data_IF_016714572796
#
_entry.id   IF_016714572796
#
_cell.length_a   1.000
_cell.length_b   1.000
_cell.length_c   1.000
_cell.angle_alpha   90.00
_cell.angle_beta   90.00
_cell.angle_gamma   90.00
#
_symmetry.space_group_name_H-M   'P 1'
#
loop_
_entity.id
_entity.type
_entity.pdbx_description
1 polymer ?
#
# COMPACT_ATOMS: atom_id res chain seq x y z
N UNK A 1 7.11 20.59 -57.34
CA UNK A 1 5.61 20.35 -56.55
C UNK A 1 6.19 19.60 -55.21
N UNK A 2 6.25 20.33 -54.37
CA UNK A 2 6.94 20.29 -53.21
C UNK A 2 5.91 19.14 -51.94
N UNK A 3 5.91 18.23 -51.90
CA UNK A 3 4.85 17.55 -50.94
C UNK A 3 5.03 17.88 -48.93
N UNK A 4 4.60 19.18 -48.97
CA UNK A 4 4.75 18.97 -47.32
C UNK A 4 3.91 17.73 -46.62
N UNK A 5 5.17 16.86 -46.10
CA UNK A 5 4.01 15.89 -44.87
C UNK A 5 4.00 16.28 -43.70
N UNK A 6 2.90 16.36 -43.45
CA UNK A 6 2.45 16.40 -42.19
C UNK A 6 2.28 15.20 -40.92
N UNK A 7 3.35 15.51 -40.20
CA UNK A 7 2.69 14.17 -38.98
C UNK A 7 1.80 14.59 -37.78
N UNK A 8 0.85 13.85 -37.40
CA UNK A 8 -0.09 13.92 -36.94
C UNK A 8 0.82 13.07 -35.17
N UNK A 9 1.25 14.24 -34.47
CA UNK A 9 1.29 14.05 -32.92
C UNK A 9 0.00 13.36 -32.72
N UNK A 10 0.30 12.04 -32.05
CA UNK A 10 -0.88 11.63 -31.19
C UNK A 10 -0.71 11.51 -29.95
N UNK A 11 -1.51 12.43 -29.48
CA UNK A 11 -1.10 12.61 -28.05
C UNK A 11 -2.21 11.13 -27.10
N UNK A 12 -1.41 10.25 -26.52
CA UNK A 12 -1.97 9.40 -26.18
C UNK A 12 -2.17 9.55 -24.50
N UNK A 13 -3.49 9.72 -24.59
CA UNK A 13 -4.29 10.31 -23.35
C UNK A 13 -4.21 8.66 -22.26
N UNK A 14 -3.63 8.67 -21.59
CA UNK A 14 -3.79 7.80 -20.03
C UNK A 14 -4.91 7.86 -19.58
N UNK A 15 -5.65 6.61 -19.75
CA UNK A 15 -7.32 6.62 -19.24
C UNK A 15 -6.78 5.91 -17.94
N UNK A 16 -6.83 7.09 -16.68
CA UNK A 16 -7.26 6.78 -15.63
C UNK A 16 -8.53 6.13 -14.69
N UNK A 17 -8.75 5.22 -15.56
CA UNK A 17 -10.05 4.32 -14.23
C UNK A 17 -9.82 4.20 -13.30
N UNK A 18 -10.64 5.06 -12.57
CA UNK A 18 -10.72 4.90 -10.77
C UNK A 18 -11.75 3.57 -10.48
N UNK A 19 -11.29 2.83 -10.69
CA UNK A 19 -12.00 1.22 -10.19
C UNK A 19 -12.39 1.30 -8.64
N UNK A 20 -13.86 1.40 -8.85
CA UNK A 20 -14.13 1.90 -7.51
C UNK A 20 -14.47 0.09 -6.64
N UNK A 21 -13.80 -0.85 -6.02
CA UNK A 21 -14.03 -1.71 -5.25
C UNK A 21 -15.55 -2.29 -5.03
N UNK A 22 -15.50 -3.17 -5.72
CA UNK A 22 -17.34 -3.99 -5.67
C UNK A 22 -17.84 -4.44 -4.39
N UNK A 23 -16.69 -4.39 -3.23
CA UNK A 23 -16.84 -4.82 -2.54
C UNK A 23 -15.89 -4.35 -1.15
N UNK A 24 -16.49 -4.57 0.12
CA UNK A 24 -15.63 -4.17 1.00
C UNK A 24 -14.27 -4.24 1.69
N UNK A 25 -13.49 -3.81 1.21
CA UNK A 25 -11.86 -4.27 1.76
C UNK A 25 -11.81 -5.25 3.31
N UNK A 26 -10.64 -5.86 2.70
CA UNK A 26 -10.72 -7.10 4.22
C UNK A 26 -9.45 -5.76 5.50
N UNK A 27 -10.67 -5.72 6.65
CA UNK A 27 -9.55 -4.93 7.61
C UNK A 27 -8.61 -5.41 8.07
N UNK A 28 -7.28 -4.85 8.05
CA UNK A 28 -6.12 -5.38 8.29
C UNK A 28 -5.89 -5.61 9.94
N UNK A 29 -5.89 -6.18 10.59
CA UNK A 29 -5.12 -6.50 11.86
C UNK A 29 -3.80 -6.57 12.18
N UNK A 30 -3.18 -5.55 12.78
CA UNK A 30 -1.96 -5.56 13.38
C UNK A 30 -1.48 -6.19 14.59
N UNK A 31 -0.76 -6.30 15.49
CA UNK A 31 -0.63 -7.18 16.23
C UNK A 31 1.13 -7.04 16.90
N UNK A 32 1.29 -6.79 18.52
CA UNK A 32 2.52 -7.13 19.01
C UNK A 32 3.70 -5.31 18.56
N UNK A 33 2.86 -4.54 18.56
CA UNK A 33 3.32 -2.79 17.76
C UNK A 33 4.35 -2.35 18.71
N UNK A 34 5.86 -2.21 18.30
CA UNK A 34 6.34 -1.45 19.24
C UNK A 34 7.30 -1.31 18.45
N UNK A 35 7.47 0.31 19.68
CA UNK A 35 7.90 1.62 18.60
C UNK A 35 9.37 2.01 20.05
N UNK A 36 10.50 1.64 19.63
CA UNK A 36 11.82 2.73 20.49
C UNK A 36 12.84 3.25 19.88
N UNK A 37 12.50 4.50 20.65
CA UNK A 37 13.08 5.60 19.92
C UNK A 37 14.65 5.86 20.55
N UNK A 38 15.72 6.11 19.49
CA UNK A 38 17.06 6.62 19.69
C UNK A 38 17.27 7.49 19.65
N UNK A 39 18.39 8.48 19.87
CA UNK A 39 19.42 9.32 18.98
C UNK A 39 19.04 9.17 17.43
N UNK A 40 19.66 8.41 16.58
CA UNK A 40 19.61 8.13 15.57
C UNK A 40 18.36 7.78 15.07
N UNK A 41 16.53 7.83 15.27
CA UNK A 41 15.66 7.93 14.97
C UNK A 41 15.00 6.38 16.02
N UNK A 42 13.30 6.49 15.79
CA UNK A 42 13.10 5.22 16.40
C UNK A 42 12.53 3.97 15.22
N UNK A 43 12.97 2.84 16.06
CA UNK A 43 12.36 1.66 14.91
C UNK A 43 11.36 1.30 15.57
N UNK A 44 10.42 0.91 14.72
CA UNK A 44 9.30 0.37 14.30
C UNK A 44 8.95 -1.53 14.18
N UNK A 45 7.85 -2.14 15.06
CA UNK A 45 8.19 -3.35 14.66
C UNK A 45 6.55 -3.57 14.97
N UNK A 46 5.82 -5.10 13.98
CA UNK A 46 4.69 -5.16 14.22
C UNK A 46 3.93 -6.40 13.75
N UNK A 47 3.21 -7.68 13.83
CA UNK A 47 2.91 -8.31 13.08
C UNK A 47 1.79 -8.10 12.06
N UNK A 48 1.29 -8.03 10.99
CA UNK A 48 0.16 -7.60 10.38
C UNK A 48 -0.70 -8.92 9.17
N UNK A 49 -1.97 -8.88 9.32
CA UNK A 49 -2.29 -9.77 8.75
C UNK A 49 -4.24 -9.41 8.03
N UNK A 50 -4.08 -9.91 7.15
CA UNK A 50 -5.40 -9.77 6.29
C UNK A 50 -6.21 -10.90 6.03
N UNK A 51 -7.43 -11.69 5.67
CA UNK A 51 -8.02 -12.72 5.33
C UNK A 51 -8.09 -12.06 3.45
N UNK A 52 -7.63 -13.12 2.78
CA UNK A 52 -8.57 -12.45 1.26
C UNK A 52 -9.79 -12.16 1.02
N UNK A 53 -9.81 -11.35 0.33
CA UNK A 53 -11.41 -11.07 -0.15
C UNK A 53 -12.04 -10.92 -1.47
N UNK A 54 -13.05 -10.58 -1.98
CA UNK A 54 -13.13 -10.64 -3.37
C UNK A 54 -12.58 -9.49 -4.23
N UNK A 55 -11.85 -8.62 -3.32
CA UNK A 55 -11.22 -7.21 -4.08
C UNK A 55 -9.95 -7.59 -4.02
N UNK A 56 -9.08 -8.64 -3.27
CA UNK A 56 -7.48 -8.71 -2.84
C UNK A 56 -7.09 -10.10 -2.17
N UNK A 57 -6.02 -10.49 -2.91
CA UNK A 57 -5.57 -11.38 -1.93
C UNK A 57 -4.90 -11.04 -0.28
N UNK A 58 -5.56 -12.33 0.40
CA UNK A 58 -5.04 -12.57 1.91
C UNK A 58 -3.48 -12.31 1.76
N UNK A 59 -2.65 -11.86 2.94
CA UNK A 59 -1.40 -11.71 3.64
C UNK A 59 -1.77 -11.90 4.85
N UNK A 60 0.03 -12.50 5.24
CA UNK A 60 0.51 -12.66 6.72
C UNK A 60 2.12 -12.17 6.71
N UNK A 61 1.99 -11.07 7.22
CA UNK A 61 3.89 -10.85 7.37
C UNK A 61 4.13 -10.13 8.43
N UNK A 62 5.10 -9.90 8.87
CA UNK A 62 5.89 -9.04 9.86
C UNK A 62 6.43 -7.83 9.01
N UNK A 63 6.49 -6.43 9.89
CA UNK A 63 6.99 -5.48 9.09
C UNK A 63 7.83 -4.90 10.24
N UNK A 64 9.38 -4.29 10.17
CA UNK A 64 10.25 -3.52 10.65
C UNK A 64 10.67 -2.30 9.69
N UNK A 65 11.30 -1.56 10.57
CA UNK A 65 11.73 -0.27 10.00
C UNK A 65 12.27 0.93 11.06
N UNK A 66 12.79 2.36 9.98
CA UNK A 66 13.18 3.03 10.65
C UNK A 66 12.16 4.50 10.38
N UNK A 67 11.48 5.21 11.26
CA UNK A 67 10.79 5.99 10.56
C UNK A 67 11.55 7.56 10.63
N UNK A 68 10.97 7.77 9.23
CA UNK A 68 9.31 7.83 8.89
C UNK A 68 9.96 6.82 7.36
N UNK A 69 10.88 6.11 7.23
CA UNK A 69 10.75 5.85 5.90
C UNK A 69 10.09 4.38 5.63
N UNK A 70 9.34 4.50 4.39
CA UNK A 70 8.51 3.60 4.16
C UNK A 70 9.89 1.74 3.74
N UNK A 71 9.52 0.98 4.13
CA UNK A 71 10.59 -0.03 3.95
C UNK A 71 9.27 -1.54 3.75
N UNK A 72 9.63 -2.12 3.12
CA UNK A 72 9.15 -3.57 2.37
C UNK A 72 9.28 -4.28 3.75
N UNK A 73 8.12 -5.23 4.07
CA UNK A 73 7.98 -5.98 4.99
C UNK A 73 8.60 -7.14 4.55
N UNK A 74 8.54 -8.42 5.33
CA UNK A 74 9.05 -9.67 5.39
C UNK A 74 8.39 -9.99 3.77
N UNK A 75 6.95 -9.91 3.96
CA UNK A 75 6.60 -10.22 2.71
C UNK A 75 6.64 -8.60 1.59
N UNK A 76 7.40 -8.67 0.28
CA UNK A 76 7.78 -7.53 -0.29
C UNK A 76 6.62 -6.86 -0.99
N UNK A 77 5.37 -7.60 -1.39
CA UNK A 77 3.90 -7.25 -1.61
C UNK A 77 3.50 -6.28 -0.56
N UNK A 78 4.00 -6.27 0.63
CA UNK A 78 3.94 -5.06 1.99
C UNK A 78 4.78 -4.18 2.39
N UNK A 79 4.63 -2.86 1.84
CA UNK A 79 5.18 -1.86 2.50
C UNK A 79 4.83 -1.36 3.68
N UNK A 80 5.76 -1.27 4.59
CA UNK A 80 4.74 -0.27 5.71
C UNK A 80 6.12 1.26 5.83
N UNK A 81 5.24 2.22 6.56
CA UNK A 81 5.97 3.32 7.35
C UNK A 81 5.27 3.28 8.43
N UNK A 82 6.28 4.39 9.12
CA UNK A 82 5.70 4.89 10.99
C UNK A 82 6.05 6.14 11.08
N UNK A 83 5.33 7.15 10.89
CA UNK A 83 5.41 8.60 11.53
C UNK A 83 5.01 8.99 11.92
N UNK A 84 6.28 10.07 12.82
CA UNK A 84 5.42 10.82 13.90
C UNK A 84 4.20 12.12 13.95
N UNK A 85 3.00 12.15 14.28
CA UNK A 85 1.98 13.32 14.04
C UNK A 85 2.06 14.39 15.23
N UNK A 86 1.73 14.15 16.43
CA UNK A 86 1.77 15.31 17.52
C UNK A 86 1.72 14.24 18.46
N UNK A 87 2.71 14.46 19.46
CA UNK A 87 3.03 13.52 20.45
C UNK A 87 1.86 13.59 21.34
N UNK A 88 1.55 12.26 21.78
CA UNK A 88 2.27 10.88 21.74
C UNK A 88 1.74 9.77 20.35
N UNK A 89 1.00 10.84 19.74
CA UNK A 89 0.66 10.04 18.31
C UNK A 89 1.54 9.60 16.80
N UNK A 90 0.96 8.60 16.30
CA UNK A 90 2.35 8.28 15.36
C UNK A 90 0.93 7.46 14.29
N UNK A 91 1.31 7.97 12.96
CA UNK A 91 0.61 7.41 12.24
C UNK A 91 0.98 6.18 11.51
N UNK A 92 0.59 5.10 11.32
CA UNK A 92 0.68 3.72 10.41
C UNK A 92 0.75 3.73 9.45
N UNK A 93 1.46 3.72 8.26
CA UNK A 93 0.34 3.68 6.98
C UNK A 93 1.25 2.43 6.24
N UNK A 94 -0.02 1.31 5.21
CA UNK A 94 0.77 0.20 4.77
C UNK A 94 -0.05 0.16 3.57
N UNK A 95 0.94 -0.22 2.19
CA UNK A 95 0.51 -0.58 1.54
C UNK A 95 0.38 -2.09 1.04
N UNK A 96 -0.52 -2.23 0.73
CA UNK A 96 -0.51 -4.33 -0.27
C UNK A 96 -0.70 -4.27 -1.72
N UNK A 97 0.46 -4.75 -2.09
CA UNK A 97 0.76 -4.49 -3.91
C UNK A 97 0.51 -6.15 -4.39
N UNK A 98 -0.13 -6.28 -5.21
CA UNK A 98 -0.70 -7.38 -5.89
C UNK A 98 -0.16 -7.62 -7.46
N UNK A 99 0.17 -8.66 -8.30
CA UNK A 99 -0.13 -9.03 -9.46
C UNK A 99 -1.20 -10.01 -10.03
N UNK A 100 -1.94 -9.67 -11.12
CA UNK A 100 -3.14 -10.36 -11.72
C UNK A 100 -2.62 -10.69 -13.31
N UNK A 101 -2.15 -11.96 -13.56
CA UNK A 101 -2.21 -11.58 -14.87
C UNK A 101 -2.94 -12.36 -15.74
N UNK A 102 -3.84 -11.68 -16.69
CA UNK A 102 -4.68 -12.47 -17.60
C UNK A 102 -4.37 -13.32 -18.76
N UNK A 103 -4.28 -14.34 -18.92
CA UNK A 103 -3.74 -15.44 -19.56
C UNK A 103 -4.62 -15.08 -21.04
N UNK A 104 -5.54 -14.45 -21.26
CA UNK A 104 -6.59 -14.28 -22.93
C UNK A 104 -6.00 -13.34 -23.76
N UNK A 105 -5.39 -12.42 -22.72
CA UNK A 105 -4.86 -10.93 -23.09
C UNK A 105 -3.42 -10.74 -23.26
N UNK A 106 -2.91 -11.46 -22.33
CA UNK A 106 -0.98 -11.91 -21.95
C UNK A 106 -1.01 -10.82 -21.44
N UNK A 107 -1.26 -9.96 -20.34
CA UNK A 107 -0.97 -8.64 -19.90
C UNK A 107 -1.33 -8.68 -18.28
N UNK A 108 -0.56 -8.15 -17.35
CA UNK A 108 -0.08 -8.39 -16.52
C UNK A 108 -0.80 -6.88 -15.54
N UNK A 109 -2.12 -6.98 -14.35
CA UNK A 109 -2.13 -5.99 -14.08
C UNK A 109 -1.75 -5.81 -12.73
N UNK A 110 -1.61 -4.90 -12.23
CA UNK A 110 -1.15 -4.74 -11.00
C UNK A 110 -2.37 -3.40 -10.27
N UNK A 111 -2.11 -4.12 -8.77
CA UNK A 111 -3.39 -3.45 -7.48
C UNK A 111 -2.93 -3.50 -6.68
N UNK A 112 -3.21 -2.31 -5.94
CA UNK A 112 -2.28 -1.01 -4.74
C UNK A 112 -4.35 -0.86 -3.82
N UNK A 113 -3.72 -1.73 -2.39
CA UNK A 113 -4.46 -1.17 -1.37
C UNK A 113 -3.48 -0.24 -0.29
N UNK A 114 -4.16 0.94 0.38
CA UNK A 114 -3.30 1.78 1.11
C UNK A 114 -4.30 1.53 2.24
N UNK A 115 -3.86 1.55 3.60
CA UNK A 115 -4.28 2.20 4.46
C UNK A 115 -3.83 2.91 5.96
N UNK A 116 -4.09 3.44 6.20
CA UNK A 116 -3.56 4.00 7.56
C UNK A 116 -4.06 4.22 9.31
N UNK A 117 -3.45 4.14 10.40
CA UNK A 117 -4.44 4.51 11.31
C UNK A 117 -3.29 4.92 12.34
N UNK A 118 -4.05 5.56 13.74
CA UNK A 118 -3.50 6.27 14.11
C UNK A 118 -3.05 5.74 15.71
N UNK A 119 -2.42 5.56 16.05
CA UNK A 119 -1.55 5.20 17.83
C UNK A 119 -0.60 5.94 18.19
N UNK A 120 -0.52 5.27 19.35
CA UNK A 120 0.45 5.23 20.48
C UNK A 120 1.43 4.76 20.73
N UNK A 121 2.40 5.14 21.16
CA UNK A 121 3.56 4.29 21.78
C UNK A 121 3.42 3.04 22.38
N UNK A 122 2.18 3.16 22.92
CA UNK A 122 1.22 2.27 23.87
C UNK A 122 0.79 1.39 23.91
N UNK A 123 -0.08 1.63 21.96
CA UNK A 123 -0.86 0.59 21.75
C UNK A 123 0.15 -0.48 21.08
N UNK A 124 -0.91 -2.09 21.36
CA UNK A 124 0.45 -2.88 20.52
C UNK A 124 -0.83 -3.91 19.83
N UNK A 125 -1.96 -3.85 19.69
CA UNK A 125 -2.99 -3.68 18.98
C UNK A 125 -4.00 -2.81 18.32
N UNK A 126 -3.71 -3.11 16.89
CA UNK A 126 -5.03 -2.21 15.88
C UNK A 126 -5.20 -2.76 14.68
N UNK A 127 -6.53 -2.48 14.08
CA UNK A 127 -6.88 -2.02 12.62
C UNK A 127 -6.47 -1.00 12.08
N UNK A 128 -6.24 -1.82 10.81
CA UNK A 128 -6.19 -0.62 9.51
C UNK A 128 -7.30 -0.99 8.50
N UNK A 129 -8.03 0.14 8.12
CA UNK A 129 -9.26 0.10 7.11
C UNK A 129 -8.46 0.68 6.17
N UNK A 130 -8.52 0.30 4.57
CA UNK A 130 -7.73 0.23 3.21
C UNK A 130 -8.42 1.17 2.93
N UNK A 131 -8.35 2.69 2.38
CA UNK A 131 -9.49 3.72 1.73
C UNK A 131 -8.94 3.79 1.14
N UNK A 132 -8.15 3.67 0.03
CA UNK A 132 -7.12 3.87 -0.78
C UNK A 132 -7.01 2.45 -1.99
N UNK A 133 -7.61 2.51 -3.16
CA UNK A 133 -7.92 1.33 -4.28
C UNK A 133 -7.24 1.96 -5.79
N UNK A 134 -6.32 1.53 -6.26
CA UNK A 134 -6.08 1.61 -7.91
C UNK A 134 -5.63 0.65 -8.35
N UNK A 135 -5.46 0.41 -9.93
CA UNK A 135 -5.10 -0.76 -10.80
C UNK A 135 -4.43 0.07 -11.57
N UNK A 136 -3.41 -0.80 -12.21
CA UNK A 136 -3.36 -0.51 -13.99
C UNK A 136 -3.02 -1.47 -14.38
N UNK A 137 -3.43 -1.60 -15.81
CA UNK A 137 -3.68 -2.89 -16.70
C UNK A 137 -2.87 -2.68 -17.78
#
# INVERSE_FOLDING_TARGET
MQLTTLLPVILSTLSLTNAHPLGQAATWSATNFTLECSPGGCAYRFNISAPASDNAPGFITYCEGITPNATACANDTITAAVSPLTNPTWNVKVQHEWHVVEEDYNSEATYWQIGSTNVTETTKDFLIKPNVFYGVA
#
